data_IF_953304152403
#
_entry.id   IF_953304152403
#
_cell.length_a   1.000
_cell.length_b   1.000
_cell.length_c   1.000
_cell.angle_alpha   90.00
_cell.angle_beta   90.00
_cell.angle_gamma   90.00
#
_symmetry.space_group_name_H-M   'P 1'
#
loop_
_entity.id
_entity.type
_entity.pdbx_description
1 polymer ?
#
# COMPACT_ATOMS: atom_id res chain seq x y z
N UNK A 1 10.31 -7.00 -15.50
CA UNK A 1 10.25 -5.04 -14.81
C UNK A 1 11.10 -5.43 -13.72
N UNK A 2 12.16 -4.57 -13.62
CA UNK A 2 12.99 -4.26 -12.76
C UNK A 2 12.33 -2.86 -12.10
N UNK A 3 12.41 -3.60 -10.76
CA UNK A 3 11.95 -3.11 -9.52
C UNK A 3 12.74 -2.05 -9.20
N UNK A 4 13.68 -2.33 -8.90
CA UNK A 4 14.87 -1.56 -8.39
C UNK A 4 15.20 -0.20 -9.53
N UNK A 5 14.71 -0.15 -10.71
CA UNK A 5 14.42 0.98 -12.17
C UNK A 5 13.36 1.46 -12.04
N UNK A 6 12.28 1.32 -11.15
CA UNK A 6 11.05 2.15 -10.67
C UNK A 6 11.38 2.92 -9.65
N UNK A 7 12.10 2.35 -8.43
CA UNK A 7 12.14 2.79 -7.27
C UNK A 7 13.41 4.05 -7.61
N UNK A 8 13.98 3.91 -8.62
CA UNK A 8 14.83 5.44 -8.73
C UNK A 8 14.72 6.56 -9.24
N UNK A 9 13.21 6.28 -9.53
CA UNK A 9 12.30 7.35 -9.62
C UNK A 9 11.40 8.52 -8.43
N UNK A 10 11.32 7.76 -7.11
CA UNK A 10 11.51 8.20 -6.32
C UNK A 10 12.62 8.87 -5.48
N UNK A 11 12.64 10.30 -4.83
CA UNK A 11 13.24 11.16 -4.64
C UNK A 11 12.89 11.17 -3.12
N UNK A 12 13.76 11.21 -1.83
CA UNK A 12 13.44 11.53 -0.85
C UNK A 12 14.56 12.19 -0.53
N UNK A 13 13.79 13.42 -0.14
CA UNK A 13 14.76 14.69 0.89
C UNK A 13 14.82 15.13 1.79
N UNK A 14 15.27 15.23 2.88
CA UNK A 14 14.84 15.64 4.47
C UNK A 14 15.20 16.86 4.54
N UNK A 15 15.50 17.70 3.21
CA UNK A 15 15.46 19.15 3.15
C UNK A 15 14.50 19.79 2.39
N UNK A 16 13.73 18.81 1.91
CA UNK A 16 12.21 19.31 1.33
C UNK A 16 11.51 18.39 1.44
N UNK A 17 10.00 19.19 1.82
CA UNK A 17 8.86 18.51 1.97
C UNK A 17 8.61 17.36 3.64
N UNK A 18 9.47 18.07 4.28
CA UNK A 18 10.01 17.10 5.89
C UNK A 18 10.39 16.23 5.18
N UNK A 19 10.99 15.40 4.36
CA UNK A 19 11.44 13.68 4.00
C UNK A 19 10.71 13.26 3.47
N UNK A 20 9.18 13.99 3.24
CA UNK A 20 8.53 13.11 2.34
C UNK A 20 8.91 12.36 0.77
N UNK A 21 8.86 11.37 0.45
CA UNK A 21 8.98 10.65 -0.54
C UNK A 21 8.29 11.37 -1.97
N UNK A 22 9.20 12.06 -3.12
CA UNK A 22 8.51 12.60 -4.33
C UNK A 22 8.85 12.18 -5.37
N UNK A 23 8.08 12.67 -6.78
CA UNK A 23 7.92 12.19 -7.72
C UNK A 23 9.69 12.53 -8.61
N UNK A 24 10.56 12.14 -8.81
CA UNK A 24 11.69 12.56 -9.71
C UNK A 24 11.98 14.38 -9.19
N UNK A 25 12.24 14.49 -7.71
CA UNK A 25 12.18 15.36 -7.23
C UNK A 25 11.14 16.87 -7.49
N UNK A 26 10.28 16.10 -8.38
CA UNK A 26 9.10 17.27 -8.06
C UNK A 26 8.28 17.77 -6.92
N UNK A 27 7.72 18.16 -6.93
CA UNK A 27 6.63 18.92 -6.04
C UNK A 27 5.03 17.91 -5.64
N UNK A 28 5.17 16.80 -6.12
CA UNK A 28 4.38 15.76 -6.30
C UNK A 28 4.66 14.58 -5.10
N UNK A 29 4.14 14.33 -3.70
CA UNK A 29 4.34 13.11 -3.17
C UNK A 29 3.79 11.86 -3.49
N UNK A 30 4.56 10.89 -3.39
CA UNK A 30 4.17 9.58 -3.16
C UNK A 30 2.65 9.18 -2.76
N UNK A 31 2.28 9.66 -1.53
CA UNK A 31 1.47 9.59 -0.10
C UNK A 31 0.31 10.52 -0.99
N UNK A 32 0.59 11.71 -2.58
CA UNK A 32 -0.54 12.30 -2.54
C UNK A 32 -1.26 11.73 -3.88
N UNK A 33 -0.22 10.34 -4.49
CA UNK A 33 -0.71 9.53 -5.77
C UNK A 33 -1.53 8.46 -5.16
N UNK A 34 -0.70 7.82 -3.99
CA UNK A 34 -1.62 6.69 -3.34
C UNK A 34 -3.10 6.89 -3.09
N UNK A 35 -3.28 8.56 -2.58
CA UNK A 35 -4.43 9.00 -1.86
C UNK A 35 -5.47 8.92 -2.85
N UNK A 36 -5.01 9.43 -4.35
CA UNK A 36 -6.03 9.48 -5.87
C UNK A 36 -6.44 8.67 -5.92
N UNK A 37 -5.43 7.62 -5.85
CA UNK A 37 -5.71 5.84 -6.55
C UNK A 37 -6.65 5.67 -5.35
N UNK A 38 -6.40 5.51 -4.03
CA UNK A 38 -7.18 5.05 -3.28
C UNK A 38 -8.75 5.54 -2.99
N UNK A 39 -8.66 6.69 -3.91
CA UNK A 39 -10.17 7.54 -3.69
C UNK A 39 -10.82 7.15 -5.30
N UNK A 40 -10.23 6.46 -5.48
CA UNK A 40 -11.19 5.41 -7.02
C UNK A 40 -10.44 6.70 -8.46
N UNK A 41 -9.47 7.47 -8.51
CA UNK A 41 -8.88 7.76 -9.50
C UNK A 41 -8.01 6.74 -10.26
N UNK A 42 -8.51 7.18 -11.61
CA UNK A 42 -7.71 5.67 -12.66
C UNK A 42 -6.02 6.35 -12.92
N UNK A 43 -5.64 5.60 -13.47
CA UNK A 43 -3.97 6.10 -13.84
C UNK A 43 -4.32 6.59 -14.90
N UNK A 44 -5.20 6.86 -15.72
CA UNK A 44 -5.16 7.55 -16.97
C UNK A 44 -5.86 8.88 -16.37
N UNK A 45 -6.91 9.28 -15.59
CA UNK A 45 -6.79 10.31 -14.78
C UNK A 45 -6.00 11.24 -14.11
N UNK A 46 -5.00 10.66 -13.44
CA UNK A 46 -4.02 11.32 -12.97
C UNK A 46 -2.58 11.63 -14.33
N UNK A 47 -2.27 10.68 -15.12
CA UNK A 47 -1.87 10.77 -16.28
C UNK A 47 -2.11 12.14 -17.05
N UNK A 48 -3.89 12.06 -17.41
CA UNK A 48 -4.18 13.47 -17.80
C UNK A 48 -3.80 14.91 -16.63
N UNK A 49 -4.17 14.87 -15.50
CA UNK A 49 -4.00 15.72 -14.18
C UNK A 49 -2.71 16.17 -14.43
N UNK A 50 -1.90 15.57 -14.61
CA UNK A 50 -0.11 15.93 -14.53
C UNK A 50 0.28 15.80 -16.00
N UNK A 51 0.72 16.55 -16.83
CA UNK A 51 0.75 16.68 -18.05
C UNK A 51 2.56 15.98 -17.96
N UNK A 52 3.44 16.25 -17.20
CA UNK A 52 4.39 15.46 -16.77
C UNK A 52 5.32 14.18 -16.50
N UNK A 53 3.84 13.41 -16.02
CA UNK A 53 3.64 12.30 -15.17
C UNK A 53 3.45 11.09 -16.00
N UNK A 54 4.83 10.17 -15.59
CA UNK A 54 4.57 9.27 -16.91
C UNK A 54 3.98 8.11 -15.99
N UNK A 55 3.29 6.83 -16.86
CA UNK A 55 3.05 5.30 -16.13
C UNK A 55 4.08 4.67 -15.00
N UNK A 56 5.10 5.43 -15.70
CA UNK A 56 6.32 4.52 -14.72
C UNK A 56 6.47 4.93 -13.02
N UNK A 57 5.52 6.46 -13.18
CA UNK A 57 5.83 6.74 -12.16
C UNK A 57 4.78 6.79 -11.24
N UNK A 58 4.10 6.04 -11.19
CA UNK A 58 2.75 5.37 -10.68
C UNK A 58 3.03 4.05 -10.25
N UNK A 59 3.58 3.28 -11.41
CA UNK A 59 4.61 2.26 -10.80
C UNK A 59 5.27 2.68 -9.94
N UNK A 60 6.05 3.39 -9.39
CA UNK A 60 7.15 3.44 -9.30
C UNK A 60 6.55 4.04 -7.71
N UNK A 61 5.58 4.75 -7.64
CA UNK A 61 4.75 4.84 -6.38
C UNK A 61 4.06 3.80 -5.61
N UNK A 62 3.54 2.82 -6.27
CA UNK A 62 2.85 1.61 -5.91
C UNK A 62 4.12 0.78 -5.61
N UNK A 63 5.00 0.13 -5.89
CA UNK A 63 6.41 -0.47 -5.69
C UNK A 63 7.17 0.18 -4.21
N UNK A 64 7.19 1.61 -4.26
CA UNK A 64 7.58 2.55 -2.90
C UNK A 64 6.63 1.99 -1.84
N UNK A 65 5.26 1.56 -1.97
CA UNK A 65 4.25 1.27 -0.74
C UNK A 65 4.33 -0.08 -0.98
N UNK A 66 4.67 -0.97 -1.65
CA UNK A 66 4.88 -2.50 -1.46
C UNK A 66 6.09 -2.78 -0.46
N UNK A 67 7.07 -1.69 -0.84
CA UNK A 67 8.61 -1.66 -0.27
C UNK A 67 8.85 -1.65 1.10
N UNK A 68 7.50 -0.55 1.48
CA UNK A 68 7.17 0.25 3.08
C UNK A 68 6.52 -1.20 3.90
N UNK A 69 5.55 -1.58 2.57
CA UNK A 69 4.35 -2.64 3.83
C UNK A 69 4.92 -3.37 3.71
N UNK A 70 5.92 -4.21 3.08
CA UNK A 70 6.72 -5.29 2.78
C UNK A 70 7.75 -5.51 3.78
N UNK A 71 8.61 -4.19 4.14
CA UNK A 71 9.57 -4.35 4.83
C UNK A 71 9.39 -4.07 6.44
N UNK A 72 7.99 -3.56 6.25
CA UNK A 72 7.65 -3.37 7.90
C UNK A 72 7.20 -4.18 8.60
N UNK A 73 7.85 -4.89 9.84
CA UNK A 73 6.66 -5.83 10.37
C UNK A 73 5.71 -5.13 11.26
N UNK A 74 4.85 -4.45 10.44
CA UNK A 74 3.61 -3.80 11.71
C UNK A 74 2.57 -5.02 12.26
N UNK A 75 2.86 -4.63 13.46
CA UNK A 75 1.81 -5.05 13.98
C UNK A 75 -0.18 -4.65 14.66
N UNK A 76 0.20 -3.07 13.75
CA UNK A 76 -0.71 -2.15 13.97
C UNK A 76 -1.71 -2.69 12.99
N UNK A 77 -3.32 -3.27 13.37
CA UNK A 77 -4.02 -2.95 13.05
C UNK A 77 -4.87 -1.77 12.31
N UNK A 78 -5.22 -1.51 10.98
CA UNK A 78 -6.28 -0.68 10.81
C UNK A 78 -7.75 -0.76 10.81
N UNK A 79 -8.34 0.22 11.54
CA UNK A 79 -9.58 0.30 11.44
C UNK A 79 -10.49 0.73 10.55
N UNK A 80 -11.11 0.33 9.90
CA UNK A 80 -12.03 0.39 8.47
C UNK A 80 -13.57 0.83 8.84
N UNK A 81 -14.16 1.56 8.18
CA UNK A 81 -15.87 1.39 8.39
C UNK A 81 -15.82 0.83 6.79
N UNK A 82 -17.15 -0.31 6.48
CA UNK A 82 -17.43 -0.38 5.73
C UNK A 82 -18.40 0.28 5.18
N UNK A 83 -18.96 0.08 3.58
CA UNK A 83 -20.20 0.71 3.17
C UNK A 83 -21.40 0.74 4.27
N UNK A 84 -21.60 -0.66 4.52
CA UNK A 84 -22.95 -0.49 5.32
C UNK A 84 -22.67 -0.34 6.71
N UNK A 85 -21.66 0.13 7.32
CA UNK A 85 -21.54 0.67 8.51
C UNK A 85 -21.03 -0.33 9.49
N UNK A 86 -20.09 -1.07 9.30
CA UNK A 86 -19.55 -2.27 10.09
C UNK A 86 -18.15 -1.50 9.59
N UNK A 87 -17.91 -1.62 11.45
CA UNK A 87 -16.32 -1.72 11.92
C UNK A 87 -15.86 -3.18 11.37
N UNK A 88 -14.41 -2.87 10.46
CA UNK A 88 -13.78 -3.88 9.79
C UNK A 88 -12.21 -3.65 10.73
N UNK A 89 -11.51 -4.51 11.22
CA UNK A 89 -9.93 -4.22 11.87
C UNK A 89 -9.35 -5.35 10.54
N UNK A 90 -8.66 -4.66 9.82
CA UNK A 90 -7.43 -4.77 8.93
C UNK A 90 -6.48 -5.73 9.44
N UNK A 91 -6.02 -7.07 10.12
CA UNK A 91 -4.72 -7.11 10.68
C UNK A 91 -3.92 -7.81 9.93
N UNK A 92 -2.33 -7.44 9.97
CA UNK A 92 -1.42 -7.97 9.20
C UNK A 92 -1.23 -9.63 9.35
N UNK A 93 -1.77 -9.60 7.58
CA UNK A 93 -1.29 -11.53 7.99
C UNK A 93 0.22 -11.93 8.37
N UNK A 94 0.27 -13.20 9.05
CA UNK A 94 1.22 -13.32 9.46
C UNK A 94 1.50 -13.94 10.86
N UNK A 95 0.19 -13.32 11.89
CA UNK A 95 0.30 -13.66 13.49
C UNK A 95 -1.33 -14.14 13.33
N UNK A 96 -1.28 -15.22 13.68
CA UNK A 96 -2.10 -15.88 14.89
C UNK A 96 -1.51 -17.22 15.00
N UNK A 97 -1.26 -17.96 16.18
CA UNK A 97 -3.21 -18.13 16.60
C UNK A 97 -3.53 -17.30 18.40
N UNK A 98 -4.74 -16.55 17.97
CA UNK A 98 -4.88 -16.69 19.38
C UNK A 98 -5.14 -17.83 20.00
N UNK A 99 -4.63 -17.86 21.12
CA UNK A 99 -4.45 -18.81 22.27
C UNK A 99 -6.46 -19.50 22.57
N UNK A 100 -7.19 -18.66 22.70
CA UNK A 100 -8.42 -18.36 22.72
C UNK A 100 -9.35 -19.25 21.82
N UNK A 101 -9.14 -19.55 20.69
CA UNK A 101 -9.62 -20.17 19.79
C UNK A 101 -8.99 -21.63 18.96
N UNK A 102 -8.63 -22.54 20.05
CA UNK A 102 -8.45 -23.77 19.55
C UNK A 102 -10.02 -24.31 19.36
N UNK A 103 -10.72 -24.17 20.09
CA UNK A 103 -12.25 -24.74 20.42
C UNK A 103 -13.26 -24.19 19.04
N UNK A 104 -12.95 -23.04 18.71
CA UNK A 104 -14.36 -22.54 17.51
C UNK A 104 -13.45 -22.33 15.86
N UNK A 105 -12.21 -23.07 15.67
CA UNK A 105 -11.57 -23.01 14.14
C UNK A 105 -12.62 -24.32 13.35
N UNK A 106 -13.62 -23.95 12.12
CA UNK A 106 -14.32 -24.61 11.23
C UNK A 106 -13.62 -26.09 10.66
N UNK A 107 -13.75 -27.55 11.06
CA UNK A 107 -12.99 -28.39 10.42
C UNK A 107 -12.21 -28.26 9.19
N UNK A 108 -12.87 -27.35 8.13
CA UNK A 108 -11.87 -26.98 7.01
C UNK A 108 -11.36 -26.04 6.50
N UNK A 109 -10.62 -25.49 7.69
CA UNK A 109 -9.53 -24.54 7.81
C UNK A 109 -8.48 -25.77 7.50
N UNK A 110 -8.50 -26.38 8.34
CA UNK A 110 -7.34 -27.43 8.59
C UNK A 110 -5.83 -27.68 7.69
N UNK A 111 -6.79 -27.90 6.62
CA UNK A 111 -5.81 -28.36 5.05
C UNK A 111 -5.25 -27.02 4.16
N UNK A 112 -4.93 -25.82 4.92
CA UNK A 112 -3.75 -25.29 3.99
C UNK A 112 -3.76 -24.57 3.13
N UNK A 113 -4.77 -24.80 2.43
CA UNK A 113 -4.66 -24.31 0.99
C UNK A 113 -5.75 -23.13 0.91
N UNK A 114 -4.62 -22.12 1.27
CA UNK A 114 -4.56 -20.39 1.29
C UNK A 114 -3.69 -20.38 -0.35
N UNK A 115 -3.79 -20.76 -1.62
CA UNK A 115 -3.79 -19.75 -2.69
C UNK A 115 -4.57 -20.65 -3.56
N UNK A 116 -5.40 -19.89 -4.39
CA UNK A 116 -5.27 -19.77 -5.96
C UNK A 116 -5.46 -18.27 -6.06
#
# INVERSE_FOLDING_TARGET
>A
MDEKKQLERITVNPKFFGGKPIIRGRRLAVEHVLSMLAAGDTPETLLKGYDWLEPEDIQACLWYAHHIVGHERTHQSVTVVDEKGHTVEIRPVGLTPLPELEGSVPKNWKDGNYAQ
#
